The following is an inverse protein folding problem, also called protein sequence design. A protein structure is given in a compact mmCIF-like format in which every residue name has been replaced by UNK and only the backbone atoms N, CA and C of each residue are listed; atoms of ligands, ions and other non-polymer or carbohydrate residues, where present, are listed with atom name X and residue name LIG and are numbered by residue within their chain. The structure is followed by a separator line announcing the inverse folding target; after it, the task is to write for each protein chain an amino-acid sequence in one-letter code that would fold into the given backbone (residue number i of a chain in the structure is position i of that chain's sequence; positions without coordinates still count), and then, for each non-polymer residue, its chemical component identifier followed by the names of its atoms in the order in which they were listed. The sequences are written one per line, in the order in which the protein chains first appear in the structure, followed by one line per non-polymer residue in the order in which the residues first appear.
data_IF_166512414792
#
_entry.id   IF_166512414792
#
_cell.length_a   1.000
_cell.length_b   1.000
_cell.length_c   1.000
_cell.angle_alpha   90.00
_cell.angle_beta   90.00
_cell.angle_gamma   90.00
#
_symmetry.space_group_name_H-M   'P 1'
#
loop_
_entity.id
_entity.type
_entity.pdbx_description
1 polymer ?
#
# COMPACT_ATOMS: atom_id res chain seq x y z
N UNK A 1 66.51 -28.86 18.81
CA UNK A 1 65.44 -27.36 18.51
C UNK A 1 64.36 -28.05 17.57
N UNK A 2 63.36 -27.67 17.55
CA UNK A 2 62.56 -28.14 15.99
C UNK A 2 61.62 -26.82 15.67
N UNK A 3 61.60 -26.35 14.71
CA UNK A 3 61.14 -24.83 14.70
C UNK A 3 59.57 -25.53 14.06
N UNK A 4 58.67 -24.92 14.59
CA UNK A 4 57.23 -25.13 13.72
C UNK A 4 56.58 -23.73 13.14
N UNK A 5 57.07 -24.26 11.77
CA UNK A 5 56.07 -22.86 11.20
C UNK A 5 54.83 -23.21 11.19
N UNK A 6 54.27 -21.89 11.58
CA UNK A 6 52.53 -22.06 11.47
C UNK A 6 52.14 -20.86 10.19
N UNK A 7 51.85 -21.21 9.29
CA UNK A 7 51.05 -20.57 8.10
C UNK A 7 49.71 -20.10 8.32
N UNK A 8 49.75 -19.05 8.47
CA UNK A 8 48.06 -18.00 8.66
C UNK A 8 47.68 -17.77 7.13
N UNK A 9 46.73 -18.88 6.75
CA UNK A 9 45.79 -18.45 5.55
C UNK A 9 44.83 -17.63 6.02
N UNK A 10 44.90 -16.45 5.79
CA UNK A 10 43.39 -15.34 6.35
C UNK A 10 42.36 -15.51 5.32
N UNK A 11 41.45 -15.87 5.29
CA UNK A 11 40.30 -15.65 4.21
C UNK A 11 39.54 -14.09 4.71
N UNK A 12 40.07 -13.36 3.06
CA UNK A 12 38.73 -12.44 2.99
C UNK A 12 37.66 -12.61 2.94
N UNK A 13 37.08 -12.53 4.19
CA UNK A 13 35.37 -13.04 3.76
C UNK A 13 35.11 -11.23 3.42
N UNK A 14 34.80 -11.37 1.58
CA UNK A 14 34.08 -10.27 1.62
C UNK A 14 32.51 -10.46 1.57
N UNK A 15 31.82 -9.68 2.71
CA UNK A 15 31.08 -9.29 2.67
C UNK A 15 29.92 -8.12 2.15
N UNK A 16 29.24 -8.37 1.42
CA UNK A 16 28.65 -7.67 0.43
C UNK A 16 27.59 -7.12 1.23
N UNK A 17 28.18 -5.63 1.79
CA UNK A 17 26.90 -4.79 2.29
C UNK A 17 25.92 -4.52 2.34
N UNK A 18 24.62 -5.18 2.60
CA UNK A 18 23.55 -4.57 1.99
C UNK A 18 23.29 -2.95 3.30
N UNK A 19 23.17 -2.27 2.26
CA UNK A 19 22.94 -1.03 3.10
C UNK A 19 21.55 -1.18 3.66
N UNK A 20 21.42 -1.22 5.20
CA UNK A 20 20.10 -0.99 5.77
C UNK A 20 19.19 -0.47 5.31
N UNK A 21 18.08 0.19 4.83
CA UNK A 21 17.21 0.88 4.53
C UNK A 21 17.37 1.43 6.02
N UNK A 22 17.52 2.97 6.13
CA UNK A 22 16.99 3.30 7.16
C UNK A 22 15.75 3.04 8.12
N UNK A 23 15.64 3.12 9.11
CA UNK A 23 13.85 2.39 9.72
C UNK A 23 12.85 4.09 9.50
N UNK A 24 11.99 3.88 9.06
CA UNK A 24 11.15 5.05 9.46
C UNK A 24 10.01 5.29 10.65
N UNK A 25 9.97 6.41 10.85
CA UNK A 25 9.47 6.53 12.26
C UNK A 25 8.09 6.84 12.01
N UNK A 26 7.41 7.44 10.86
CA UNK A 26 6.21 7.08 10.54
C UNK A 26 5.32 5.98 10.17
N UNK A 27 4.36 6.10 10.49
CA UNK A 27 3.35 4.54 10.36
C UNK A 27 2.10 4.89 9.43
N UNK A 28 1.98 3.26 9.04
CA UNK A 28 0.83 3.32 8.09
C UNK A 28 -0.38 2.39 8.73
N UNK A 29 -1.42 2.14 8.49
CA UNK A 29 -2.23 0.94 8.19
C UNK A 29 -2.55 0.66 7.13
N UNK A 30 -2.29 -1.01 7.02
CA UNK A 30 -3.06 -1.28 5.65
C UNK A 30 -3.80 -2.90 5.68
N UNK A 31 -5.04 -2.16 5.15
CA UNK A 31 -5.95 -3.75 5.17
C UNK A 31 -6.36 -4.13 3.84
N UNK A 32 -6.53 -5.43 3.85
CA UNK A 32 -7.36 -6.29 2.91
C UNK A 32 -9.03 -5.62 2.73
N UNK A 33 -9.41 -5.12 1.39
CA UNK A 33 -10.82 -5.05 1.17
C UNK A 33 -11.55 -6.30 1.63
N UNK A 34 -12.71 -5.35 2.27
CA UNK A 34 -13.91 -6.16 2.73
C UNK A 34 -15.44 -6.08 2.82
N UNK A 35 -15.79 -7.12 2.07
CA UNK A 35 -17.15 -6.71 1.63
C UNK A 35 -18.49 -7.75 2.43
N UNK A 36 -18.86 -7.64 3.08
CA UNK A 36 -19.68 -8.67 4.00
C UNK A 36 -21.07 -9.10 2.97
N UNK A 37 -21.31 -8.23 1.93
CA UNK A 37 -22.40 -8.42 0.82
C UNK A 37 -21.95 -9.32 0.31
N UNK A 38 -20.80 -9.55 -0.79
CA UNK A 38 -19.59 -10.11 -1.67
C UNK A 38 -19.00 -10.88 -0.79
N UNK A 39 -19.43 -12.20 -0.30
CA UNK A 39 -18.72 -13.38 0.61
C UNK A 39 -17.87 -14.35 -0.92
N UNK A 40 -18.31 -13.67 -1.80
CA UNK A 40 -17.73 -15.15 -2.84
C UNK A 40 -16.36 -13.81 -3.14
N UNK A 41 -16.16 -12.93 -3.39
CA UNK A 41 -15.03 -11.65 -3.31
C UNK A 41 -14.12 -12.00 -1.98
N UNK A 42 -14.49 -12.25 -0.89
CA UNK A 42 -13.61 -11.89 0.35
C UNK A 42 -13.15 -13.34 0.24
N UNK A 43 -13.44 -14.77 0.20
CA UNK A 43 -13.34 -15.83 -0.22
C UNK A 43 -12.26 -15.69 -1.00
N UNK A 44 -12.09 -15.19 -2.30
CA UNK A 44 -11.18 -15.31 -3.19
C UNK A 44 -9.81 -14.36 -2.99
N UNK A 45 -10.24 -13.18 -2.11
CA UNK A 45 -9.00 -12.28 -1.24
C UNK A 45 -8.14 -13.47 -0.85
N UNK A 46 -8.66 -14.13 -0.08
CA UNK A 46 -7.91 -15.18 0.64
C UNK A 46 -7.83 -16.43 0.07
N UNK A 47 -8.01 -16.66 -1.08
CA UNK A 47 -8.02 -18.46 -1.50
C UNK A 47 -6.50 -18.65 -1.85
N UNK A 48 -5.76 -17.74 -1.85
CA UNK A 48 -4.35 -18.08 -1.88
C UNK A 48 -3.46 -18.15 -0.21
N UNK A 49 -4.26 -18.29 0.50
CA UNK A 49 -4.02 -18.07 2.35
C UNK A 49 -3.54 -16.20 2.68
N UNK A 50 -2.66 -16.70 3.64
CA UNK A 50 -3.02 -15.53 4.37
C UNK A 50 -1.91 -14.57 3.16
N UNK A 51 -2.15 -13.01 3.14
CA UNK A 51 -1.76 -12.20 2.76
C UNK A 51 -0.45 -11.48 3.58
N UNK A 52 0.86 -11.91 2.63
CA UNK A 52 1.66 -11.42 3.73
C UNK A 52 2.64 -10.26 2.37
N UNK A 53 2.40 -8.95 2.18
CA UNK A 53 2.92 -7.43 2.14
C UNK A 53 3.82 -7.83 2.16
N UNK A 54 5.14 -7.38 1.31
CA UNK A 54 6.81 -7.46 1.47
C UNK A 54 6.93 -6.29 2.40
N UNK A 55 8.05 -5.87 2.75
CA UNK A 55 9.03 -5.04 2.86
C UNK A 55 8.98 -4.51 1.41
N UNK A 56 9.36 -2.95 1.15
CA UNK A 56 9.61 -2.25 -0.15
C UNK A 56 8.14 -2.16 -0.61
N UNK A 57 7.26 -2.67 -0.17
CA UNK A 57 5.55 -2.78 -1.05
C UNK A 57 5.39 -1.24 -0.97
N UNK A 58 5.16 -0.83 -2.28
CA UNK A 58 4.75 0.79 -2.31
C UNK A 58 3.48 0.96 -2.71
N UNK A 59 2.97 2.10 -2.03
CA UNK A 59 1.56 2.30 -2.04
C UNK A 59 1.66 3.53 -2.69
N UNK A 60 0.50 3.84 -3.62
CA UNK A 60 0.81 5.07 -4.41
C UNK A 60 -0.72 5.72 -4.46
N UNK A 61 -1.02 6.75 -4.96
CA UNK A 61 -2.35 7.61 -5.52
C UNK A 61 -3.70 7.57 -4.20
N UNK A 62 -3.58 8.98 -3.40
CA UNK A 62 -4.66 9.13 -2.38
C UNK A 62 -5.43 9.38 -3.36
N UNK A 63 -6.78 8.84 -2.69
CA UNK A 63 -8.24 8.59 -2.90
C UNK A 63 -9.06 9.30 -2.36
N UNK A 64 -10.28 9.38 -2.22
CA UNK A 64 -11.20 9.81 -1.12
C UNK A 64 -11.69 8.32 -0.45
N UNK A 65 -11.57 8.79 0.96
CA UNK A 65 -12.48 7.31 1.57
C UNK A 65 -13.41 7.75 2.01
N UNK A 66 -14.42 6.85 2.06
CA UNK A 66 -15.66 7.01 2.10
C UNK A 66 -16.19 5.69 3.38
N UNK A 67 -15.60 4.87 3.90
CA UNK A 67 -16.15 3.64 4.63
C UNK A 67 -14.60 2.96 5.23
N UNK A 68 -14.00 3.61 5.74
CA UNK A 68 -12.33 3.12 5.92
C UNK A 68 -11.88 2.44 4.84
N UNK A 69 -11.02 1.86 5.55
CA UNK A 69 -10.03 1.22 4.41
C UNK A 69 -10.14 -0.64 3.98
N UNK A 70 -11.19 -1.37 4.94
CA UNK A 70 -11.85 -2.26 4.31
C UNK A 70 -12.81 -1.90 3.29
N UNK A 71 -13.95 -1.05 2.85
CA UNK A 71 -14.56 -0.40 2.75
C UNK A 71 -14.13 0.82 1.93
N UNK A 72 -13.37 1.78 1.25
CA UNK A 72 -12.58 2.60 0.71
C UNK A 72 -14.01 3.41 0.16
N UNK A 73 -14.40 2.79 -1.10
CA UNK A 73 -15.90 3.57 -1.55
C UNK A 73 -17.11 3.17 -0.74
N UNK A 74 -17.24 2.68 0.14
CA UNK A 74 -18.84 2.50 0.56
C UNK A 74 -19.23 1.86 -0.74
N UNK A 75 -18.65 0.64 -0.70
CA UNK A 75 -19.18 -0.18 -2.10
C UNK A 75 -20.45 -1.59 -1.41
N UNK A 76 -20.34 -1.70 0.21
CA UNK A 76 -21.18 -2.27 0.55
C UNK A 76 -22.82 -1.24 0.96
N UNK A 77 -22.81 -0.34 1.17
CA UNK A 77 -23.89 0.41 0.40
C UNK A 77 -24.33 1.01 -0.20
N UNK A 78 -23.46 1.13 -1.66
CA UNK A 78 -24.07 1.15 -3.35
C UNK A 78 -25.43 0.58 -3.61
N UNK A 79 -25.86 1.22 -4.45
CA UNK A 79 -27.23 0.58 -5.22
C UNK A 79 -26.73 0.36 -6.52
N UNK A 80 -27.16 -0.80 -7.33
CA UNK A 80 -27.22 -0.87 -8.74
C UNK A 80 -28.44 -0.27 -9.07
N UNK A 81 -29.76 -0.25 -8.57
CA UNK A 81 -30.87 0.02 -8.82
C UNK A 81 -31.15 1.85 -9.02
N UNK A 82 -29.91 2.60 -8.94
CA UNK A 82 -29.95 3.95 -9.10
C UNK A 82 -31.34 4.56 -9.64
N UNK A 83 -31.91 3.99 -10.69
CA UNK A 83 -33.09 4.65 -10.82
C UNK A 83 -34.34 4.49 -10.12
N UNK A 84 -34.83 3.34 -9.66
CA UNK A 84 -35.23 3.39 -8.09
C UNK A 84 -35.54 4.14 -6.90
N UNK A 85 -34.09 4.59 -7.27
CA UNK A 85 -33.59 5.19 -5.94
C UNK A 85 -33.85 6.77 -6.27
N UNK A 86 -34.56 7.22 -7.16
CA UNK A 86 -34.03 8.94 -7.21
C UNK A 86 -32.76 9.05 -7.96
N UNK A 87 -32.24 8.12 -8.56
CA UNK A 87 -30.57 9.02 -9.11
C UNK A 87 -30.03 8.56 -8.61
N UNK A 88 -29.46 8.27 -6.95
CA UNK A 88 -28.58 8.04 -5.91
C UNK A 88 -27.76 6.35 -5.84
N UNK A 89 -26.50 6.71 -5.40
CA UNK A 89 -25.60 5.59 -5.61
C UNK A 89 -25.60 5.49 -4.45
N UNK A 90 -25.67 5.90 -3.08
CA UNK A 90 -25.69 5.28 -2.02
C UNK A 90 -26.95 5.83 -1.04
N UNK A 91 -28.26 4.70 -0.92
CA UNK A 91 -29.76 5.36 -0.88
C UNK A 91 -29.42 5.90 0.74
N UNK A 92 -28.72 5.23 1.67
CA UNK A 92 -28.71 5.77 2.68
C UNK A 92 -28.26 7.04 3.61
N UNK A 93 -27.16 7.38 2.73
CA UNK A 93 -27.04 8.69 2.77
C UNK A 93 -27.80 9.97 3.05
N UNK A 94 -27.34 11.21 3.23
CA UNK A 94 -27.83 12.58 2.74
C UNK A 94 -27.82 13.06 0.99
N UNK A 95 -28.55 13.84 0.80
CA UNK A 95 -28.23 14.19 -0.78
C UNK A 95 -27.03 15.13 -0.42
N UNK A 96 -26.75 15.69 0.75
CA UNK A 96 -25.72 16.68 0.68
C UNK A 96 -24.07 15.67 1.12
N UNK A 97 -24.50 14.72 1.50
CA UNK A 97 -23.18 13.73 1.38
C UNK A 97 -22.82 12.82 0.38
N UNK A 98 -24.20 12.65 -0.34
CA UNK A 98 -24.28 11.77 -1.83
C UNK A 98 -23.45 12.98 -2.38
N UNK A 99 -23.69 14.03 -2.69
CA UNK A 99 -22.98 15.45 -3.64
C UNK A 99 -21.47 15.75 -3.09
N UNK A 100 -21.09 15.60 -1.56
CA UNK A 100 -19.81 15.68 -1.51
C UNK A 100 -18.67 14.60 -2.00
N UNK A 101 -19.66 13.42 -2.22
CA UNK A 101 -18.57 12.15 -2.35
C UNK A 101 -18.56 12.39 -3.74
N UNK A 102 -19.50 12.56 -4.80
CA UNK A 102 -19.21 13.19 -6.55
C UNK A 102 -18.24 13.56 -6.39
N UNK A 103 -18.33 14.80 -5.47
CA UNK A 103 -17.71 15.66 -5.93
C UNK A 103 -15.97 15.45 -5.52
N UNK A 104 -15.63 14.80 -4.22
CA UNK A 104 -14.38 13.98 -4.27
C UNK A 104 -13.93 12.99 -5.44
N UNK A 105 -14.91 12.31 -5.49
CA UNK A 105 -14.62 11.03 -7.21
C UNK A 105 -14.27 11.69 -8.08
N UNK A 106 -15.06 13.17 -8.39
CA UNK A 106 -14.44 14.12 -9.28
C UNK A 106 -13.24 14.53 -9.17
N UNK A 107 -12.38 15.16 -8.23
CA UNK A 107 -11.18 15.28 -7.32
C UNK A 107 -10.64 14.32 -7.75
N UNK A 108 -10.21 13.14 -7.36
CA UNK A 108 -9.71 12.03 -7.65
C UNK A 108 -9.44 11.40 -9.07
N UNK A 109 -10.30 12.01 -9.95
CA UNK A 109 -9.77 11.64 -11.69
C UNK A 109 -9.79 12.86 -11.92
N UNK A 110 -9.44 14.08 -11.21
CA UNK A 110 -8.96 15.36 -12.11
C UNK A 110 -7.16 14.91 -12.43
N UNK A 111 -6.91 15.78 -13.76
CA UNK A 111 -5.44 15.65 -13.68
C UNK A 111 -4.58 15.89 -12.96
N UNK A 112 -3.74 15.52 -12.48
CA UNK A 112 -2.57 16.58 -11.59
C UNK A 112 -2.93 16.48 -10.12
N UNK A 113 -3.97 15.42 -9.67
CA UNK A 113 -4.03 15.44 -8.47
C UNK A 113 -2.93 14.59 -8.01
N UNK A 114 -2.50 15.18 -6.27
CA UNK A 114 -1.04 15.05 -5.57
C UNK A 114 -0.84 13.29 -5.75
N UNK A 115 0.60 13.33 -6.52
CA UNK A 115 1.10 12.04 -6.83
C UNK A 115 2.14 11.66 -5.48
N UNK A 116 1.19 10.99 -4.42
CA UNK A 116 1.76 11.47 -2.93
C UNK A 116 1.81 9.55 -2.83
N UNK A 117 3.11 8.88 -2.65
CA UNK A 117 3.43 7.25 -2.63
C UNK A 117 4.42 7.38 -1.47
N UNK A 118 4.35 6.14 -0.66
CA UNK A 118 5.21 5.67 0.55
C UNK A 118 5.82 4.28 0.79
N UNK A 119 6.43 3.80 0.89
CA UNK A 119 6.78 2.07 0.77
C UNK A 119 6.75 1.73 2.16
N UNK A 120 6.80 0.54 2.28
CA UNK A 120 6.87 -0.21 3.60
C UNK A 120 7.97 -0.53 3.83
N UNK A 121 8.49 -0.61 5.17
CA UNK A 121 9.85 -0.95 5.84
C UNK A 121 10.25 -2.45 6.03
N UNK A 122 8.88 -3.16 6.75
CA UNK A 122 9.33 -4.29 7.07
C UNK A 122 8.08 -5.10 6.94
N UNK A 123 8.21 -6.21 6.44
CA UNK A 123 6.72 -7.24 6.31
C UNK A 123 6.22 -7.54 6.57
N UNK A 124 4.44 -7.57 6.49
CA UNK A 124 3.18 -7.62 7.09
C UNK A 124 2.63 -8.68 6.80
N UNK A 125 1.44 -9.32 7.55
CA UNK A 125 0.49 -10.34 7.07
C UNK A 125 -0.80 -9.96 7.36
N UNK A 126 -1.67 -10.07 6.85
CA UNK A 126 -3.51 -9.84 6.89
C UNK A 126 -3.76 -11.54 6.85
N UNK A 127 -5.27 -11.67 7.65
CA UNK A 127 -5.30 -13.19 7.54
C UNK A 127 -7.13 -12.42 7.42
N UNK A 128 -7.49 -14.21 7.39
CA UNK A 128 -8.64 -13.49 7.26
C UNK A 128 -9.92 -13.42 8.73
N UNK A 129 -8.68 -13.68 9.92
CA UNK A 129 -9.65 -13.16 11.06
C UNK A 129 -8.16 -11.93 11.67
N UNK A 130 -7.29 -10.93 11.08
CA UNK A 130 -6.71 -10.35 11.09
C UNK A 130 -6.65 -9.37 9.70
N UNK A 131 -7.78 -8.68 9.27
CA UNK A 131 -7.84 -7.61 7.66
C UNK A 131 -6.80 -6.68 7.69
N UNK A 132 -6.49 -5.81 8.86
CA UNK A 132 -5.32 -4.60 8.81
C UNK A 132 -4.33 -5.09 9.94
N UNK A 133 -3.13 -4.26 9.46
CA UNK A 133 -1.74 -4.29 10.02
C UNK A 133 -0.91 -2.94 10.13
N UNK A 134 -0.56 -3.03 10.85
CA UNK A 134 0.45 -1.45 10.97
C UNK A 134 2.00 -2.03 10.58
N UNK A 135 2.27 -1.30 9.77
CA UNK A 135 4.59 -0.94 9.73
C UNK A 135 4.63 0.68 9.72
N UNK A 136 5.91 0.30 9.90
CA UNK A 136 6.83 1.46 9.39
C UNK A 136 6.84 1.82 7.78
N UNK A 137 6.51 2.81 7.59
CA UNK A 137 6.80 3.28 6.28
C UNK A 137 7.63 4.83 5.79
N UNK A 138 8.35 4.92 4.86
CA UNK A 138 8.96 6.04 4.25
C UNK A 138 8.03 6.75 3.18
N UNK A 139 8.21 8.52 3.17
CA UNK A 139 7.82 8.84 1.94
C UNK A 139 8.91 8.24 0.86
N UNK A 140 8.14 7.80 -0.68
CA UNK A 140 8.50 6.95 -1.68
C UNK A 140 8.71 8.46 -2.60
N UNK A 141 9.94 8.85 -3.15
CA UNK A 141 10.40 10.04 -4.36
C UNK A 141 10.58 9.23 -5.50
N UNK A 142 10.13 9.69 -6.61
CA UNK A 142 10.61 9.11 -7.86
C UNK A 142 10.56 10.57 -9.26
N UNK A 143 11.56 10.45 -9.87
CA UNK A 143 11.32 11.82 -11.02
C UNK A 143 10.42 10.65 -12.09
N UNK A 144 10.86 9.65 -12.33
CA UNK A 144 9.94 9.04 -13.38
C UNK A 144 8.78 8.39 -13.23
N UNK A 145 7.90 8.61 -11.91
CA UNK A 145 6.39 8.20 -11.71
C UNK A 145 6.15 9.51 -10.95
N UNK A 146 6.79 10.62 -10.87
CA UNK A 146 6.05 11.79 -10.87
C UNK A 146 5.77 11.62 -9.14
N UNK A 147 6.13 10.70 -8.10
CA UNK A 147 5.87 11.19 -6.98
C UNK A 147 7.02 12.23 -6.68
N UNK A 148 6.62 13.20 -5.92
CA UNK A 148 7.42 14.57 -5.36
C UNK A 148 6.91 15.39 -3.96
N UNK A 149 5.55 14.61 -3.94
CA UNK A 149 5.74 15.11 -2.61
C UNK A 149 6.02 14.48 -1.31
N UNK A 150 6.20 15.73 -0.18
CA UNK A 150 7.50 16.09 1.17
C UNK A 150 6.36 16.95 2.04
N UNK A 151 6.63 16.58 3.41
CA UNK A 151 6.62 14.92 3.72
C UNK A 151 4.70 14.90 3.78
N UNK A 152 4.26 13.49 3.83
CA UNK A 152 3.23 12.76 4.12
C UNK A 152 2.43 13.27 5.17
N UNK A 153 1.32 13.82 5.43
CA UNK A 153 0.30 14.02 6.68
C UNK A 153 -0.74 12.76 6.30
N UNK A 154 -0.99 12.90 7.85
CA UNK A 154 -1.92 11.95 8.37
C UNK A 154 -3.66 12.67 8.27
N UNK A 155 -4.22 11.75 7.07
CA UNK A 155 -5.42 12.12 6.72
C UNK A 155 -6.67 10.96 6.91
N UNK A 156 -7.45 11.04 7.56
CA UNK A 156 -8.80 10.24 7.78
C UNK A 156 -9.81 9.90 6.66
N UNK A 157 -9.33 10.78 5.68
CA UNK A 157 -10.36 10.94 4.47
C UNK A 157 -9.38 10.45 3.12
N UNK A 158 -8.51 10.23 3.53
CA UNK A 158 -7.67 9.85 2.09
C UNK A 158 -6.96 8.01 1.96
N UNK A 159 -7.30 7.27 1.46
CA UNK A 159 -6.27 6.00 1.10
C UNK A 159 -5.44 5.73 0.08
N UNK A 160 -4.45 4.81 -0.10
CA UNK A 160 -3.50 4.70 -0.97
C UNK A 160 -3.79 3.59 -1.52
N UNK A 161 -3.52 2.86 -2.67
CA UNK A 161 -3.51 1.69 -3.40
C UNK A 161 -1.89 1.05 -3.22
N UNK A 162 -2.22 -0.23 -3.69
CA UNK A 162 -0.81 -0.95 -4.09
C UNK A 162 -0.17 -0.89 -5.05
N UNK A 163 0.86 -0.12 -5.39
CA UNK A 163 1.47 0.43 -6.73
C UNK A 163 2.64 -0.85 -7.48
N UNK A 164 3.64 -1.05 -6.48
CA UNK A 164 4.80 -2.24 -6.77
C UNK A 164 5.80 -2.75 -5.95
N UNK A 165 6.38 -3.03 -6.05
CA UNK A 165 7.23 -3.44 -5.20
C UNK A 165 9.10 -3.23 -5.45
N UNK A 166 9.79 -2.38 -4.59
CA UNK A 166 11.62 -1.80 -4.53
C UNK A 166 12.43 -3.63 -4.19
N UNK A 167 12.63 -3.70 -4.91
CA UNK A 167 13.91 -4.43 -4.82
C UNK A 167 15.17 -3.91 -5.72
N UNK A 168 16.20 -4.28 -4.93
CA UNK A 168 17.48 -3.87 -6.21
C UNK A 168 17.62 -2.25 -6.13
N UNK A 169 16.55 -1.81 -6.01
CA UNK A 169 16.55 -0.04 -5.90
C UNK A 169 15.67 0.45 -7.62
N UNK A 170 15.09 -0.93 -7.54
CA UNK A 170 14.00 -0.93 -8.71
C UNK A 170 12.58 -1.37 -8.64
N UNK A 171 11.15 -0.50 -8.95
CA UNK A 171 10.22 -1.31 -8.72
C UNK A 171 9.77 -2.26 -9.79
N UNK A 172 9.39 -3.30 -9.26
CA UNK A 172 8.62 -4.18 -10.22
C UNK A 172 6.73 -4.22 -9.54
N UNK A 173 6.04 -3.67 -11.12
CA UNK A 173 5.00 -3.19 -11.00
C UNK A 173 3.77 -4.13 -11.35
N UNK A 174 4.55 -5.67 -12.00
CA UNK A 174 3.88 -6.40 -12.60
C UNK A 174 3.18 -7.65 -11.22
N UNK A 175 4.20 -7.98 -10.19
CA UNK A 175 4.34 -8.40 -9.31
C UNK A 175 4.61 -9.91 -9.63
N UNK A 176 5.40 -10.02 -10.56
CA UNK A 176 5.62 -11.51 -11.14
C UNK A 176 6.70 -12.12 -10.08
N UNK A 177 7.06 -11.83 -9.25
CA UNK A 177 8.19 -12.25 -8.57
C UNK A 177 7.52 -12.25 -6.45
N UNK A 178 6.39 -12.08 -6.97
CA UNK A 178 5.91 -11.89 -5.33
C UNK A 178 5.08 -12.96 -5.18
N UNK A 179 4.51 -13.38 -3.92
CA UNK A 179 3.98 -14.27 -3.70
C UNK A 179 2.68 -14.47 -4.34
N UNK A 180 1.56 -15.45 -4.56
CA UNK A 180 0.48 -15.46 -5.44
C UNK A 180 -0.72 -14.65 -4.43
N UNK A 181 -0.78 -14.57 -3.78
CA UNK A 181 -1.79 -14.21 -2.16
C UNK A 181 -1.40 -12.09 -2.47
N UNK A 182 -0.07 -11.73 -2.09
CA UNK A 182 0.05 -10.42 -2.90
C UNK A 182 0.12 -10.07 -3.97
N UNK A 183 0.50 -10.77 -4.91
CA UNK A 183 0.20 -10.27 -6.40
C UNK A 183 -1.47 -10.20 -6.70
N UNK A 184 -2.30 -11.46 -6.56
CA UNK A 184 -3.28 -11.17 -6.81
C UNK A 184 -4.31 -10.13 -6.42
N UNK A 185 -3.97 -10.11 -4.94
CA UNK A 185 -4.52 -8.64 -4.16
C UNK A 185 -4.67 -7.28 -4.92
N UNK A 186 -2.49 -6.60 -4.52
CA UNK A 186 -2.45 -5.48 -5.51
C UNK A 186 -3.26 -5.53 -6.88
N UNK A 187 -3.03 -6.26 -7.89
CA UNK A 187 -3.91 -6.28 -8.89
C UNK A 187 -5.19 -6.03 -9.41
N UNK A 188 -5.92 -6.70 -7.91
CA UNK A 188 -7.34 -6.93 -8.14
C UNK A 188 -8.03 -5.17 -7.44
N UNK A 189 -6.44 -4.86 -6.50
CA UNK A 189 -7.02 -2.98 -5.73
C UNK A 189 -7.06 -3.12 -4.13
N UNK A 190 -7.25 -4.41 -4.30
CA UNK A 190 -7.64 -4.92 -2.61
C UNK A 190 -7.28 -4.81 -1.46
N UNK A 191 -6.21 -4.21 -2.20
CA UNK A 191 -4.89 -3.68 -0.48
C UNK A 191 -5.26 -1.73 -0.41
N UNK A 192 -5.80 -1.75 0.69
CA UNK A 192 -5.85 -0.16 0.59
C UNK A 192 -5.47 0.04 2.09
N UNK A 193 -4.43 1.62 1.95
CA UNK A 193 -3.76 1.60 3.37
C UNK A 193 -4.08 3.17 3.73
N UNK A 194 -3.98 3.56 4.84
CA UNK A 194 -3.89 5.04 5.18
C UNK A 194 -2.66 5.03 5.92
N UNK A 195 -2.22 6.72 6.24
CA UNK A 195 -1.10 7.38 7.27
C UNK A 195 -1.60 7.91 8.53
N UNK A 196 -1.50 6.76 9.42
CA UNK A 196 -1.94 7.16 10.77
C UNK A 196 -0.91 7.59 11.90
N UNK A 197 0.69 8.04 11.32
CA UNK A 197 1.46 8.84 11.54
C UNK A 197 2.10 9.66 10.96
N UNK A 198 2.57 10.87 10.89
CA UNK A 198 3.19 11.50 9.64
C UNK A 198 4.42 10.66 9.14
N UNK A 199 4.75 10.64 7.80
CA UNK A 199 5.59 10.06 7.17
C UNK A 199 6.62 11.73 6.73
N UNK A 200 7.95 11.37 7.73
CA UNK A 200 8.69 12.39 7.23
C UNK A 200 10.07 12.04 6.66
N UNK A 201 10.51 11.08 7.18
CA UNK A 201 11.93 10.30 5.79
C UNK A 201 11.66 9.62 4.55
N UNK A 202 12.29 10.23 4.08
CA UNK A 202 12.37 10.16 2.23
C UNK A 202 13.04 8.75 2.11
N UNK A 203 12.35 7.57 1.48
CA UNK A 203 13.08 6.97 0.57
C UNK A 203 13.04 7.13 -1.35
N UNK A 204 14.42 7.65 -1.45
CA UNK A 204 14.37 8.46 -3.32
C UNK A 204 14.83 6.97 -3.95
N UNK A 205 13.38 6.94 -5.50
CA UNK A 205 14.03 5.70 -5.86
C UNK A 205 14.73 6.28 -7.06
N UNK A 206 16.27 5.74 -7.26
CA UNK A 206 17.01 6.22 -8.57
C UNK A 206 16.38 6.09 -9.87
N UNK A 207 16.23 6.89 -10.93
CA UNK A 207 16.32 6.57 -11.95
C UNK A 207 16.64 5.67 -12.75
N UNK A 208 15.96 4.76 -13.63
CA UNK A 208 16.27 3.35 -14.60
C UNK A 208 18.18 4.14 -15.02
#
# INVERSE_FOLDING_TARGET
MRFIILSLVGLFATGIAYAERPKGDGIVEICAAYNPADQEDFQKEFSFGNITIPAGAVFDGTAHMFNGLKDPRDEEHMTDEVAAHGGKIWPSISDAEEKKREDDLRIDRDPGHSHQAFITDDPIKLSKHHLCEKVSAHVMVSSQWDWDARPIDVSASLYYQAYGVVSDNKIDTSFDNEVMAFKWNAQAGTLNASVIKPLNTVYELPPD
#
